data_IF_992109246200
#
_entry.id   IF_992109246200
#
_cell.length_a   1.000
_cell.length_b   1.000
_cell.length_c   1.000
_cell.angle_alpha   90.00
_cell.angle_beta   90.00
_cell.angle_gamma   90.00
#
_symmetry.space_group_name_H-M   'P 1'
#
loop_
_entity.id
_entity.type
_entity.pdbx_description
1 polymer ?
#
# COMPACT_ATOMS: atom_id res chain seq x y z
N UNK A 1 -1.88 24.94 -17.68
CA UNK A 1 -3.33 24.99 -16.51
C UNK A 1 -2.24 25.07 -15.48
N UNK A 2 -2.92 25.96 -14.73
CA UNK A 2 -2.31 26.01 -13.33
C UNK A 2 -3.09 24.60 -12.45
N UNK A 3 -1.53 23.66 -11.76
CA UNK A 3 -1.61 22.70 -10.62
C UNK A 3 -2.46 23.42 -9.61
N UNK A 4 -3.49 22.79 -9.31
CA UNK A 4 -4.09 22.92 -7.93
C UNK A 4 -3.53 22.42 -6.82
N UNK A 5 -2.65 22.98 -5.62
CA UNK A 5 -2.22 22.33 -4.40
C UNK A 5 -3.26 21.63 -3.36
N UNK A 6 -3.30 20.72 -3.10
CA UNK A 6 -3.84 20.17 -2.52
C UNK A 6 -3.07 19.61 -1.08
N UNK A 7 -2.89 20.72 -0.12
CA UNK A 7 -2.00 20.53 1.31
C UNK A 7 -0.62 19.96 1.00
N UNK A 8 0.26 20.21 1.68
CA UNK A 8 1.82 20.07 2.31
C UNK A 8 2.44 19.56 0.44
N UNK A 9 1.92 20.79 -0.47
CA UNK A 9 3.14 20.12 -1.81
C UNK A 9 2.50 19.64 -2.30
N UNK A 10 1.51 18.74 -2.52
CA UNK A 10 0.73 17.74 -3.30
C UNK A 10 0.00 18.65 -4.38
N UNK A 11 0.60 17.82 -5.51
CA UNK A 11 0.31 18.84 -6.91
C UNK A 11 -1.01 17.54 -7.62
N UNK A 12 -1.68 18.32 -8.53
CA UNK A 12 -3.00 17.27 -8.55
C UNK A 12 -3.26 17.79 -10.05
N UNK A 13 -3.10 17.63 -11.04
CA UNK A 13 -3.49 17.24 -12.24
C UNK A 13 -4.55 16.82 -12.98
N UNK A 14 -5.44 17.31 -13.43
CA UNK A 14 -6.64 16.19 -14.10
C UNK A 14 -7.11 15.17 -12.90
N UNK A 15 -7.17 15.30 -11.97
CA UNK A 15 -7.41 14.28 -11.15
C UNK A 15 -6.58 12.96 -10.72
N UNK A 16 -5.20 13.60 -11.30
CA UNK A 16 -3.69 12.62 -11.27
C UNK A 16 -2.71 13.21 -10.26
N UNK A 17 -2.62 12.61 -9.29
CA UNK A 17 -1.92 12.82 -8.56
C UNK A 17 -0.20 12.53 -8.25
N UNK A 18 0.31 13.22 -8.35
CA UNK A 18 2.03 13.14 -7.98
C UNK A 18 2.29 13.33 -6.46
N UNK A 19 3.04 12.33 -6.34
CA UNK A 19 3.92 11.93 -5.08
C UNK A 19 5.64 12.17 -5.20
N UNK A 20 6.03 13.39 -6.16
CA UNK A 20 7.65 13.39 -6.31
C UNK A 20 7.88 14.24 -5.00
N UNK A 21 9.22 14.43 -5.23
CA UNK A 21 9.95 15.64 -4.79
C UNK A 21 10.13 15.26 -3.12
N UNK A 22 9.69 16.43 -2.34
CA UNK A 22 9.59 16.71 -0.65
C UNK A 22 8.45 15.70 -0.28
N UNK A 23 7.42 15.35 -1.36
CA UNK A 23 6.28 14.91 -0.36
C UNK A 23 6.57 13.32 0.39
N UNK A 24 7.63 12.58 -0.04
CA UNK A 24 8.20 11.28 0.08
C UNK A 24 9.06 11.98 1.89
N UNK A 25 9.50 13.14 1.86
CA UNK A 25 10.01 13.62 3.29
C UNK A 25 9.13 13.59 4.56
N UNK A 26 7.64 14.26 3.95
CA UNK A 26 6.75 14.16 4.75
C UNK A 26 5.40 12.99 4.79
N UNK A 27 5.69 12.04 4.21
CA UNK A 27 4.72 11.37 3.40
C UNK A 27 3.94 10.68 4.64
N UNK A 28 4.88 9.92 5.69
CA UNK A 28 4.15 9.36 6.89
C UNK A 28 3.47 10.22 7.80
N UNK A 29 3.94 10.81 8.15
CA UNK A 29 3.07 12.23 9.19
C UNK A 29 1.95 12.68 8.34
N UNK A 30 1.79 13.02 7.01
CA UNK A 30 0.89 13.51 6.64
C UNK A 30 -0.25 12.38 6.69
N UNK A 31 0.15 11.06 6.22
CA UNK A 31 -0.73 10.23 5.93
C UNK A 31 -1.25 9.48 7.37
N UNK A 32 -0.80 9.60 8.51
CA UNK A 32 -1.31 9.31 9.81
C UNK A 32 -1.90 10.30 10.01
N UNK A 33 -1.96 11.39 9.67
CA UNK A 33 -3.15 12.89 10.33
C UNK A 33 -4.22 12.70 9.57
N UNK A 34 -4.43 12.10 8.19
CA UNK A 34 -5.29 12.38 7.28
C UNK A 34 -5.56 10.63 7.05
N UNK A 35 -5.50 9.90 7.78
CA UNK A 35 -6.02 8.72 7.33
C UNK A 35 -6.58 7.85 8.76
N UNK A 36 -7.76 8.28 8.88
CA UNK A 36 -8.21 7.23 10.32
C UNK A 36 -8.01 5.86 10.51
N UNK A 37 -7.03 5.98 11.65
CA UNK A 37 -6.81 4.63 12.23
C UNK A 37 -5.36 3.86 11.20
N UNK A 38 -4.83 4.53 10.91
CA UNK A 38 -3.52 4.14 9.46
C UNK A 38 -2.73 3.10 10.27
N UNK A 39 -2.17 3.82 11.19
CA UNK A 39 -1.02 2.71 12.15
C UNK A 39 -1.88 1.64 12.56
N UNK A 40 -3.04 1.19 12.85
CA UNK A 40 -4.06 0.34 13.51
C UNK A 40 -4.50 -0.91 12.35
N UNK A 41 -4.33 -0.32 11.21
CA UNK A 41 -4.68 -0.67 10.11
C UNK A 41 -3.42 -1.86 9.81
N UNK A 42 -2.44 -1.07 9.97
CA UNK A 42 -1.11 -1.60 9.89
C UNK A 42 -0.76 -2.57 10.80
N UNK A 43 -1.03 -2.95 12.25
CA UNK A 43 -1.19 -3.97 13.37
C UNK A 43 -2.21 -4.94 13.08
N UNK A 44 -3.14 -4.49 12.13
CA UNK A 44 -4.49 -5.40 11.85
C UNK A 44 -4.07 -6.35 10.62
N UNK A 45 -2.84 -5.73 10.07
CA UNK A 45 -2.40 -6.49 8.41
C UNK A 45 -1.41 -7.29 9.47
N UNK A 46 -0.71 -6.71 10.03
CA UNK A 46 0.48 -7.92 11.04
C UNK A 46 -0.24 -9.21 11.31
N UNK A 47 -1.59 -8.62 12.52
CA UNK A 47 -2.17 -10.17 12.85
C UNK A 47 -2.40 -10.91 11.84
N UNK A 48 -2.86 -10.83 10.75
CA UNK A 48 -3.56 -10.92 9.53
C UNK A 48 -2.79 -12.25 8.47
N UNK A 49 -1.39 -11.80 8.63
CA UNK A 49 -0.32 -12.08 7.92
C UNK A 49 0.21 -13.37 9.12
N UNK A 50 -0.61 -13.58 10.01
CA UNK A 50 -0.04 -14.76 11.03
C UNK A 50 -0.67 -15.91 10.08
N UNK A 51 -1.74 -16.12 9.38
CA UNK A 51 -2.59 -17.35 8.89
C UNK A 51 -2.21 -17.21 7.68
N UNK A 52 -1.54 -16.63 6.78
CA UNK A 52 -0.97 -16.76 5.43
C UNK A 52 0.62 -17.08 5.45
N UNK A 53 1.18 -16.44 6.20
CA UNK A 53 2.67 -16.33 5.57
C UNK A 53 3.14 -17.80 6.39
N UNK A 54 4.42 -18.46 5.89
CA UNK A 54 5.00 -19.32 6.48
C UNK A 54 6.30 -19.26 6.20
N UNK A 55 7.42 -20.46 6.27
CA UNK A 55 8.59 -19.94 6.16
C UNK A 55 9.19 -20.05 4.65
N UNK A 56 8.39 -20.12 3.65
CA UNK A 56 8.77 -20.20 2.36
C UNK A 56 7.54 -19.40 1.40
N UNK A 57 7.08 -18.83 2.33
CA UNK A 57 6.04 -17.47 1.88
C UNK A 57 6.53 -16.44 1.07
N UNK A 58 5.95 -16.19 0.06
CA UNK A 58 6.03 -14.79 -0.58
C UNK A 58 5.06 -13.98 -0.45
N UNK A 59 5.31 -12.65 0.09
CA UNK A 59 4.40 -11.83 0.52
C UNK A 59 4.60 -10.28 -0.16
N UNK A 60 3.97 -10.20 -1.25
CA UNK A 60 3.64 -8.43 -1.73
C UNK A 60 3.06 -7.98 -1.06
N UNK A 61 3.42 -6.41 -1.26
CA UNK A 61 2.96 -5.02 -0.70
C UNK A 61 2.98 -4.07 -2.25
N UNK A 62 1.94 -4.04 -3.11
CA UNK A 62 1.65 -2.87 -4.18
C UNK A 62 1.33 -1.76 -3.29
N UNK A 63 2.04 -0.64 -4.22
CA UNK A 63 2.05 0.25 -3.79
C UNK A 63 2.75 0.99 -2.06
N UNK A 64 4.01 0.15 -2.04
CA UNK A 64 4.88 0.10 -0.39
C UNK A 64 5.01 1.78 -0.78
N UNK A 65 5.15 2.62 -0.69
CA UNK A 65 5.42 4.01 -0.77
C UNK A 65 6.92 4.10 -0.40
N UNK A 66 7.24 4.76 1.48
CA UNK A 66 8.38 4.52 1.90
C UNK A 66 8.28 3.55 2.59
N UNK A 67 8.37 2.21 2.41
CA UNK A 67 8.15 0.77 2.81
C UNK A 67 7.47 0.65 4.44
N UNK A 68 7.35 1.44 5.19
CA UNK A 68 6.50 1.41 6.59
C UNK A 68 5.82 -0.03 7.25
N UNK A 69 4.82 -0.38 6.00
CA UNK A 69 4.14 -1.51 6.58
C UNK A 69 4.70 -3.22 5.75
N UNK A 70 5.33 -2.82 4.82
CA UNK A 70 6.26 -4.29 4.46
C UNK A 70 6.98 -4.33 5.26
N UNK A 71 8.17 -3.29 5.85
CA UNK A 71 8.81 -3.61 6.78
C UNK A 71 7.96 -3.98 8.63
N UNK A 72 7.18 -3.55 8.83
CA UNK A 72 6.39 -4.30 10.32
C UNK A 72 5.96 -5.42 9.82
N UNK A 73 5.20 -5.86 8.79
CA UNK A 73 5.10 -7.12 8.55
C UNK A 73 5.85 -8.24 8.25
N UNK A 74 7.33 -8.10 7.70
CA UNK A 74 8.35 -8.50 8.16
C UNK A 74 8.66 -8.77 9.14
N UNK A 75 9.04 -7.62 10.17
CA UNK A 75 9.51 -7.73 11.43
C UNK A 75 8.57 -8.54 12.26
N UNK A 76 7.47 -8.35 12.19
CA UNK A 76 6.90 -9.45 12.73
C UNK A 76 6.52 -10.70 12.79
N UNK A 77 6.81 -10.79 11.47
CA UNK A 77 6.89 -12.59 10.66
C UNK A 77 8.33 -12.83 10.81
N UNK A 78 9.38 -12.23 11.42
CA UNK A 78 10.93 -12.55 11.44
C UNK A 78 11.47 -13.99 11.93
N UNK A 79 10.45 -14.81 12.24
CA UNK A 79 10.53 -16.17 13.07
C UNK A 79 9.98 -16.99 11.98
N UNK A 80 10.14 -16.21 10.83
CA UNK A 80 9.67 -17.31 9.45
C UNK A 80 10.95 -17.46 8.49
N UNK A 81 11.84 -17.53 8.40
CA UNK A 81 13.47 -17.46 8.28
C UNK A 81 13.35 -16.84 6.82
N UNK A 82 12.88 -17.99 5.98
CA UNK A 82 12.76 -18.27 4.87
C UNK A 82 11.81 -17.36 3.84
N UNK A 83 11.08 -16.90 4.85
CA UNK A 83 9.48 -15.84 4.14
C UNK A 83 10.31 -14.57 3.26
N UNK A 84 9.86 -14.47 1.97
CA UNK A 84 10.06 -12.96 1.40
C UNK A 84 9.34 -12.21 1.24
N UNK A 85 9.77 -10.42 1.54
CA UNK A 85 8.78 -9.67 1.17
C UNK A 85 9.28 -8.69 0.46
N UNK A 86 8.45 -8.34 -0.44
CA UNK A 86 8.38 -7.48 -1.97
C UNK A 86 7.30 -6.39 -1.64
N UNK A 87 8.30 -4.81 -1.61
CA UNK A 87 7.32 -3.98 -2.15
C UNK A 87 7.76 -3.70 -3.29
N UNK A 88 6.60 -3.19 -3.65
CA UNK A 88 6.66 -2.77 -5.45
C UNK A 88 5.61 -1.24 -5.30
N UNK A 89 6.80 -0.15 -6.12
CA UNK A 89 6.40 1.09 -6.15
C UNK A 89 6.77 1.72 -7.50
N UNK A 90 5.96 2.89 -7.87
CA UNK A 90 6.37 3.11 -9.22
C UNK A 90 6.92 4.45 -8.77
N UNK A 91 7.01 5.19 -8.06
CA UNK A 91 7.60 6.03 -7.62
C UNK A 91 9.13 6.76 -6.92
N UNK A 92 10.03 6.60 -7.69
CA UNK A 92 11.26 6.28 -7.64
C UNK A 92 11.50 6.96 -6.44
N UNK A 93 11.52 8.39 -6.39
CA UNK A 93 11.92 8.81 -4.61
C UNK A 93 10.89 8.27 -3.39
N UNK A 94 10.29 7.44 -4.03
CA UNK A 94 9.17 6.83 -2.55
C UNK A 94 10.30 5.50 -2.40
N UNK A 95 10.34 4.66 -3.18
CA UNK A 95 11.23 3.52 -3.53
C UNK A 95 12.76 3.86 -2.65
N UNK A 96 13.65 5.34 -3.05
CA UNK A 96 14.86 5.02 -2.25
C UNK A 96 14.50 5.26 -0.96
N UNK A 97 13.52 5.98 -0.48
CA UNK A 97 13.25 6.04 0.85
C UNK A 97 13.07 4.62 1.47
N UNK A 98 11.84 4.07 0.95
CA UNK A 98 11.45 2.64 1.29
C UNK A 98 12.99 1.64 1.23
N UNK A 99 13.61 1.45 0.60
CA UNK A 99 15.26 0.79 0.37
C UNK A 99 15.72 0.97 1.75
N UNK A 100 16.07 2.84 2.24
CA UNK A 100 16.56 3.19 3.37
C UNK A 100 16.51 2.80 4.50
N UNK A 101 15.01 2.39 4.34
CA UNK A 101 14.04 2.64 5.58
C UNK A 101 14.10 1.11 5.87
N UNK A 102 14.31 -0.06 4.87
CA UNK A 102 14.21 -1.29 5.49
C UNK A 102 15.61 -1.83 4.85
N UNK A 103 16.55 -1.34 4.58
CA UNK A 103 17.93 -1.69 4.88
C UNK A 103 18.17 -2.41 5.84
N UNK A 104 17.71 -2.78 7.17
CA UNK A 104 18.26 -3.19 8.50
C UNK A 104 17.03 -4.74 8.50
N UNK A 105 16.68 -4.82 7.73
CA UNK A 105 15.53 -6.38 7.56
C UNK A 105 15.67 -7.07 6.12
N UNK A 106 16.63 -7.41 6.14
CA UNK A 106 17.25 -8.64 4.60
C UNK A 106 16.00 -9.48 4.42
N UNK A 107 14.99 -9.87 4.53
CA UNK A 107 13.67 -10.37 4.04
C UNK A 107 13.78 -9.45 2.97
N UNK A 108 13.26 -7.73 3.28
CA UNK A 108 12.63 -7.09 2.32
C UNK A 108 13.44 -6.68 1.32
N UNK A 109 12.59 -7.07 0.12
CA UNK A 109 12.86 -6.57 -0.93
C UNK A 109 12.23 -5.09 -1.50
N UNK A 110 12.64 -4.09 -2.16
CA UNK A 110 11.90 -2.45 -2.73
C UNK A 110 12.26 -2.97 -3.87
N UNK A 111 11.38 -2.93 -5.05
CA UNK A 111 11.60 -2.73 -6.45
C UNK A 111 10.70 -1.53 -7.04
N UNK A 112 10.97 -0.48 -8.01
CA UNK A 112 10.73 0.40 -8.68
C UNK A 112 10.24 -0.41 -9.61
N UNK A 113 8.54 -0.93 -9.63
CA UNK A 113 7.92 -1.11 -11.05
C UNK A 113 6.47 -0.40 -10.69
N UNK A 114 5.35 -0.57 -11.85
CA UNK A 114 3.72 -0.28 -11.89
C UNK A 114 3.34 -1.74 -11.78
N UNK A 115 2.70 -2.45 -10.37
CA UNK A 115 1.74 -3.25 -10.09
C UNK A 115 1.00 -3.66 -11.42
N UNK A 116 1.15 -3.01 -12.28
CA UNK A 116 0.05 -3.13 -13.35
C UNK A 116 0.59 -3.97 -14.20
N UNK A 117 2.26 -3.90 -14.74
CA UNK A 117 3.16 -4.10 -15.38
C UNK A 117 3.93 -5.48 -14.42
N UNK A 118 4.03 -5.46 -13.56
CA UNK A 118 4.93 -6.41 -12.44
C UNK A 118 4.55 -7.61 -12.95
N UNK A 119 5.68 -8.54 -13.17
CA UNK A 119 5.46 -9.84 -13.23
C UNK A 119 5.37 -10.86 -11.87
N UNK A 120 4.00 -11.36 -10.77
CA UNK A 120 4.06 -11.51 -9.75
C UNK A 120 4.47 -13.15 -10.28
N UNK A 121 5.60 -13.55 -8.61
CA UNK A 121 5.37 -15.06 -8.66
C UNK A 121 4.74 -15.41 -7.83
N UNK A 122 4.41 -16.66 -7.73
CA UNK A 122 3.05 -17.18 -6.85
C UNK A 122 3.49 -16.59 -5.11
N UNK A 123 2.35 -16.33 -4.73
CA UNK A 123 2.62 -15.65 -3.16
C UNK A 123 1.76 -15.99 -2.44
N UNK A 124 1.87 -16.10 -1.03
CA UNK A 124 0.37 -16.19 0.40
C UNK A 124 -0.19 -15.06 0.85
N UNK A 125 0.58 -14.04 0.37
CA UNK A 125 -0.48 -12.94 0.76
C UNK A 125 0.13 -12.02 -0.03
N UNK A 126 -0.96 -10.73 -0.49
CA UNK A 126 -0.81 -9.67 -1.23
C UNK A 126 -1.72 -8.74 -0.39
N UNK A 127 -1.17 -7.62 -0.22
CA UNK A 127 -1.48 -6.72 0.54
C UNK A 127 -1.31 -5.32 -0.35
N UNK A 128 -2.59 -4.66 -0.29
CA UNK A 128 -3.03 -3.34 -0.61
C UNK A 128 -3.24 -2.08 -0.09
N UNK A 129 -2.75 -1.17 0.48
CA UNK A 129 -2.54 0.13 1.98
C UNK A 129 -2.96 1.13 0.76
N UNK A 130 -4.95 1.22 0.43
CA UNK A 130 -4.34 2.72 0.16
C UNK A 130 -4.27 2.72 -1.46
N UNK A 131 -4.09 1.77 -2.33
CA UNK A 131 -3.54 2.03 -3.34
C UNK A 131 -4.51 1.99 -4.45
N UNK A 132 -5.34 1.21 -4.45
CA UNK A 132 -5.98 1.02 -5.99
C UNK A 132 -6.89 2.08 -6.42
N UNK A 133 -7.19 3.07 -5.23
CA UNK A 133 -8.03 4.37 -5.43
C UNK A 133 -6.97 4.92 -6.50
N UNK A 134 -5.90 4.81 -6.77
CA UNK A 134 -5.04 5.66 -7.64
C UNK A 134 -4.85 4.87 -8.58
N UNK A 135 -5.52 3.81 -9.01
CA UNK A 135 -5.39 2.73 -10.27
C UNK A 135 -6.44 3.49 -10.99
N UNK A 136 -5.99 3.74 -12.30
CA UNK A 136 -7.61 4.24 -12.93
C UNK A 136 -8.40 2.94 -13.01
N UNK A 137 -10.24 3.07 -12.98
CA UNK A 137 -10.97 2.12 -13.12
C UNK A 137 -10.83 0.62 -14.36
N UNK A 138 -10.28 1.80 -15.21
CA UNK A 138 -10.48 0.79 -16.77
C UNK A 138 -8.85 0.10 -16.21
N UNK A 139 -8.22 0.02 -15.54
CA UNK A 139 -7.08 -0.88 -15.62
C UNK A 139 -6.88 -1.26 -14.25
N UNK A 140 -7.72 -1.56 -13.23
CA UNK A 140 -8.27 -2.32 -12.46
C UNK A 140 -8.73 -3.80 -11.77
N UNK A 141 -9.20 -4.26 -13.16
CA UNK A 141 -10.42 -5.28 -13.29
C UNK A 141 -8.69 -6.31 -14.00
N UNK A 142 -8.01 -5.73 -14.65
CA UNK A 142 -6.72 -6.77 -15.35
C UNK A 142 -5.76 -6.75 -14.03
N UNK A 143 -5.76 -5.62 -13.28
CA UNK A 143 -4.48 -5.82 -12.37
C UNK A 143 -5.30 -7.36 -11.14
N UNK A 144 -6.61 -6.94 -10.79
CA UNK A 144 -6.98 -8.16 -10.33
C UNK A 144 -7.06 -9.34 -10.32
N UNK A 145 -7.14 -9.33 -11.59
CA UNK A 145 -7.23 -11.12 -12.51
C UNK A 145 -5.73 -11.17 -12.53
N UNK A 146 -4.84 -10.34 -12.58
CA UNK A 146 -3.27 -10.68 -12.02
C UNK A 146 -3.11 -11.07 -10.77
N UNK A 147 -3.77 -10.25 -10.04
CA UNK A 147 -2.90 -10.64 -8.62
C UNK A 147 -3.75 -11.64 -8.12
N UNK A 148 -4.91 -12.34 -8.61
CA UNK A 148 -5.54 -13.13 -8.32
C UNK A 148 -4.52 -14.51 -9.10
N UNK A 149 -4.51 -14.49 -9.94
CA UNK A 149 -3.58 -15.65 -10.60
C UNK A 149 -2.33 -15.71 -9.71
N UNK A 150 -1.77 -14.51 -9.20
CA UNK A 150 -0.46 -14.68 -8.59
C UNK A 150 -0.34 -15.78 -7.22
N UNK A 151 -1.89 -15.02 -6.91
CA UNK A 151 -2.08 -16.24 -5.13
C UNK A 151 -2.33 -17.92 -5.29
N UNK A 152 -1.46 -18.33 -4.41
CA UNK A 152 -1.42 -19.90 -3.94
C UNK A 152 -2.25 -19.94 -3.53
N UNK A 153 -3.38 -21.30 -3.56
CA UNK A 153 -4.42 -21.74 -3.03
C UNK A 153 -4.50 -21.56 -1.65
N UNK A 154 -5.29 -20.85 -0.72
CA UNK A 154 -5.28 -20.48 0.65
C UNK A 154 -4.77 -19.23 1.38
N UNK A 155 -4.26 -18.66 -0.34
CA UNK A 155 -3.47 -17.09 0.15
C UNK A 155 -4.94 -16.13 -0.18
N UNK A 156 -4.13 -15.16 0.30
CA UNK A 156 -5.15 -13.65 0.49
C UNK A 156 -4.54 -12.54 -0.18
N UNK A 157 -5.15 -11.87 -0.81
CA UNK A 157 -5.17 -10.67 -0.87
C UNK A 157 -5.80 -9.73 0.01
N UNK A 158 -5.18 -8.75 1.40
CA UNK A 158 -5.54 -8.09 2.41
C UNK A 158 -5.98 -6.35 1.50
N UNK A 159 -6.93 -6.12 1.64
CA UNK A 159 -6.99 -4.53 0.94
C UNK A 159 -7.62 -3.47 1.89
N UNK A 160 -6.84 -2.40 1.88
CA UNK A 160 -7.87 -1.09 2.60
C UNK A 160 -7.57 -0.03 1.53
N UNK A 161 -8.96 0.12 1.82
CA UNK A 161 -9.21 1.43 0.78
C UNK A 161 -10.49 2.51 1.28
N UNK A 162 -10.20 3.64 0.55
CA UNK A 162 -11.56 4.62 0.51
C UNK A 162 -12.37 3.97 -0.33
N UNK A 163 -13.25 3.80 0.43
CA UNK A 163 -14.55 3.80 0.02
C UNK A 163 -15.81 4.59 -0.02
N UNK A 164 -16.73 4.82 -1.12
CA UNK A 164 -18.15 5.98 -1.23
C UNK A 164 -19.03 5.29 -0.62
N UNK A 165 -19.78 6.03 0.44
CA UNK A 165 -21.35 5.52 1.23
C UNK A 165 -22.02 5.27 -0.16
N UNK A 166 -23.11 4.28 0.06
CA UNK A 166 -24.31 4.08 -0.92
C UNK A 166 -25.02 5.13 -1.31
N UNK A 167 -25.44 6.18 -0.32
CA UNK A 167 -26.02 7.09 -0.68
C UNK A 167 -25.42 8.55 -0.18
N UNK A 168 -26.23 9.98 -0.31
CA UNK A 168 -26.05 10.55 0.09
C UNK A 168 -26.21 10.77 1.86
N UNK A 169 -26.93 10.16 2.27
CA UNK A 169 -27.18 10.23 3.78
C UNK A 169 -25.99 9.79 4.43
N UNK A 170 -25.41 8.97 4.38
CA UNK A 170 -24.51 7.91 4.40
C UNK A 170 -23.28 8.31 4.52
N UNK A 171 -23.41 9.41 3.12
CA UNK A 171 -21.80 9.75 3.11
C UNK A 171 -22.08 11.18 3.35
N UNK A 172 -23.15 12.05 4.16
CA UNK A 172 -22.66 13.13 4.66
C UNK A 172 -22.47 12.39 6.46
N UNK A 173 -22.66 11.44 6.72
CA UNK A 173 -22.36 10.56 8.01
C UNK A 173 -20.90 10.45 8.02
N UNK A 174 -20.59 10.07 7.35
CA UNK A 174 -18.75 9.67 7.03
C UNK A 174 -18.07 10.94 6.51
N UNK A 175 -18.67 12.10 6.28
CA UNK A 175 -17.71 13.26 6.25
C UNK A 175 -17.46 13.85 7.49
N UNK A 176 -18.92 13.78 8.43
CA UNK A 176 -19.23 14.07 9.50
C UNK A 176 -18.26 13.51 10.97
N UNK A 177 -17.86 12.41 10.84
CA UNK A 177 -17.10 11.33 11.27
C UNK A 177 -15.66 11.59 10.92
N UNK A 178 -15.52 11.96 9.61
CA UNK A 178 -13.88 12.26 9.56
C UNK A 178 -13.30 13.62 10.01
N UNK A 179 -14.69 14.63 9.94
CA UNK A 179 -14.64 16.44 10.30
C UNK A 179 -14.15 16.22 11.53
N UNK A 180 -14.56 15.07 12.48
CA UNK A 180 -14.14 15.04 14.04
C UNK A 180 -12.82 14.19 14.33
N UNK A 181 -12.50 13.95 13.66
CA UNK A 181 -10.85 12.94 13.55
C UNK A 181 -9.59 13.57 13.48
#
# INVERSE_FOLDING_TARGET
MKLAKVGQDIETGNAAWTFDGKVADTFVSHVSQSVPLYEKGHDLVCQLSDYFVDKTSTVYEIGTSTGELIKKVAQHNAHREGARFIGIDPVGPMVEKAKEHCADTPSVTIIEDDARNFEFEKSDLIISYYTIQFIPPRDRQQLFDKLYEALNWGGALIMFEKVRAPDARFQDMAVSMYNEF
#
